data_IF_333347519107
#
_entry.id   IF_333347519107
#
_cell.length_a   1.000
_cell.length_b   1.000
_cell.length_c   1.000
_cell.angle_alpha   90.00
_cell.angle_beta   90.00
_cell.angle_gamma   90.00
#
_symmetry.space_group_name_H-M   'P 1'
#
loop_
_entity.id
_entity.type
_entity.pdbx_description
1 polymer ?
#
# COMPACT_ATOMS: atom_id res chain seq x y z
N UNK A 1 -23.04 -14.16 17.39
CA UNK A 1 -23.53 -15.27 16.59
C UNK A 1 -22.18 -16.49 16.24
N UNK A 2 -21.15 -15.06 14.90
CA UNK A 2 -20.27 -15.73 14.32
C UNK A 2 -19.19 -16.14 15.36
N UNK A 3 -19.03 -15.57 16.30
CA UNK A 3 -17.75 -15.49 17.08
C UNK A 3 -17.57 -16.58 18.23
N UNK A 4 -18.91 -17.18 18.33
CA UNK A 4 -19.31 -18.49 19.17
C UNK A 4 -18.93 -19.38 18.12
N UNK A 5 -19.46 -19.49 17.10
CA UNK A 5 -18.99 -20.83 15.63
C UNK A 5 -17.64 -20.58 15.80
N UNK A 6 -17.15 -19.82 15.74
CA UNK A 6 -15.57 -19.81 15.35
C UNK A 6 -14.96 -20.28 16.81
N UNK A 7 -15.18 -20.06 17.87
CA UNK A 7 -14.63 -20.77 19.68
C UNK A 7 -14.86 -22.40 19.09
N UNK A 8 -16.28 -22.81 18.92
CA UNK A 8 -16.96 -24.17 18.96
C UNK A 8 -15.95 -24.86 17.78
N UNK A 9 -15.92 -24.35 16.73
CA UNK A 9 -14.84 -24.88 15.52
C UNK A 9 -13.55 -25.29 16.27
N UNK A 10 -12.81 -24.35 16.56
CA UNK A 10 -11.54 -24.38 17.14
C UNK A 10 -11.54 -25.47 18.20
N UNK A 11 -12.40 -25.46 19.09
CA UNK A 11 -12.84 -26.44 20.35
C UNK A 11 -13.18 -27.70 19.68
N UNK A 12 -13.52 -27.79 18.58
CA UNK A 12 -13.68 -29.24 17.87
C UNK A 12 -12.44 -29.81 17.06
N UNK A 13 -11.81 -28.52 16.63
CA UNK A 13 -10.52 -29.23 16.17
C UNK A 13 -9.67 -29.78 16.85
N UNK A 14 -9.15 -29.08 17.72
CA UNK A 14 -8.34 -29.38 19.22
C UNK A 14 -8.42 -30.69 20.01
N UNK A 15 -9.78 -31.13 20.35
CA UNK A 15 -10.37 -32.20 20.68
C UNK A 15 -10.18 -33.78 19.47
N UNK A 16 -10.41 -33.23 17.99
CA UNK A 16 -10.19 -34.28 17.43
C UNK A 16 -8.65 -34.69 17.06
N UNK A 17 -7.86 -33.77 17.44
CA UNK A 17 -6.24 -34.15 17.26
C UNK A 17 -5.85 -34.73 18.69
N UNK A 18 -6.73 -34.88 19.64
CA UNK A 18 -6.44 -35.48 21.27
C UNK A 18 -5.64 -34.56 21.79
N UNK A 19 -5.94 -33.14 21.57
CA UNK A 19 -5.59 -32.46 22.53
C UNK A 19 -5.94 -32.35 24.05
N UNK A 20 -5.12 -32.00 24.96
CA UNK A 20 -5.43 -32.09 26.42
C UNK A 20 -6.29 -30.90 26.61
N UNK A 21 -6.60 -31.43 28.29
CA UNK A 21 -7.48 -30.29 28.06
C UNK A 21 -7.02 -29.30 28.72
N UNK A 22 -5.77 -29.24 29.45
CA UNK A 22 -5.53 -28.20 30.04
C UNK A 22 -5.13 -27.40 29.18
N UNK A 23 -4.41 -27.83 27.92
CA UNK A 23 -3.83 -27.06 27.02
C UNK A 23 -5.17 -26.24 25.94
N UNK A 24 -6.20 -27.03 26.02
CA UNK A 24 -7.19 -26.76 25.40
C UNK A 24 -7.93 -25.74 25.89
N UNK A 25 -8.06 -25.11 27.22
CA UNK A 25 -8.46 -24.18 27.92
C UNK A 25 -7.62 -23.25 27.83
N UNK A 26 -6.41 -23.17 28.33
CA UNK A 26 -5.14 -22.53 28.36
C UNK A 26 -5.23 -21.62 26.79
N UNK A 27 -5.14 -22.36 25.75
CA UNK A 27 -5.24 -22.07 24.56
C UNK A 27 -6.16 -21.30 24.14
N UNK A 28 -7.65 -21.48 24.37
CA UNK A 28 -9.08 -20.97 24.18
C UNK A 28 -8.90 -19.40 24.98
N UNK A 29 -8.96 -19.51 26.51
CA UNK A 29 -8.36 -18.10 26.88
C UNK A 29 -7.83 -16.91 26.66
N UNK A 30 -6.29 -17.79 26.16
CA UNK A 30 -5.30 -16.90 26.01
C UNK A 30 -5.53 -16.16 24.29
N UNK A 31 -6.07 -16.92 23.36
CA UNK A 31 -6.57 -16.70 22.06
C UNK A 31 -7.55 -16.44 21.97
N UNK A 32 -8.83 -15.99 22.98
CA UNK A 32 -10.28 -15.83 22.77
C UNK A 32 -10.36 -14.66 21.29
N UNK A 33 -9.78 -13.69 21.55
CA UNK A 33 -9.84 -12.08 20.70
C UNK A 33 -9.62 -13.02 19.17
N UNK A 34 -8.29 -13.25 18.67
CA UNK A 34 -8.03 -14.10 17.73
C UNK A 34 -8.44 -15.04 17.30
N UNK A 35 -9.46 -16.02 17.97
CA UNK A 35 -10.00 -17.02 17.48
C UNK A 35 -11.37 -16.34 17.29
N UNK A 36 -12.15 -15.93 17.96
CA UNK A 36 -13.05 -15.09 17.13
C UNK A 36 -12.97 -13.95 15.95
N UNK A 37 -11.76 -13.70 15.58
CA UNK A 37 -11.28 -12.83 14.67
C UNK A 37 -11.13 -13.60 13.58
N UNK A 38 -10.63 -14.73 13.51
CA UNK A 38 -10.06 -15.72 12.72
C UNK A 38 -11.08 -16.18 11.20
N UNK A 39 -10.19 -16.16 10.16
CA UNK A 39 -11.14 -16.98 9.17
C UNK A 39 -11.80 -18.32 9.91
N UNK A 40 -13.09 -19.25 8.79
CA UNK A 40 -13.37 -20.55 9.61
C UNK A 40 -11.80 -21.16 9.06
N UNK A 41 -12.20 -22.76 10.40
CA UNK A 41 -11.07 -23.23 10.28
C UNK A 41 -11.64 -24.61 9.34
N UNK A 42 -10.55 -24.75 8.52
CA UNK A 42 -10.72 -26.32 8.00
C UNK A 42 -11.22 -27.64 9.12
N UNK A 43 -11.62 -28.53 8.84
CA UNK A 43 -12.00 -29.72 10.11
C UNK A 43 -10.73 -30.48 9.70
N UNK A 44 -10.13 -31.10 10.83
CA UNK A 44 -9.10 -31.60 11.41
C UNK A 44 -8.62 -32.99 10.09
N UNK A 45 -9.30 -33.50 9.88
CA UNK A 45 -9.34 -34.57 8.75
C UNK A 45 -8.79 -33.77 7.62
N UNK A 46 -9.66 -32.92 7.35
CA UNK A 46 -9.03 -31.84 5.86
C UNK A 46 -7.59 -32.03 6.06
N UNK A 47 -6.99 -30.69 7.24
CA UNK A 47 -5.52 -30.67 7.72
C UNK A 47 -4.55 -32.07 7.88
N UNK A 48 -5.07 -33.10 8.31
CA UNK A 48 -4.73 -34.17 8.23
C UNK A 48 -3.78 -34.74 6.25
N UNK A 49 -4.86 -34.33 5.97
CA UNK A 49 -4.82 -35.23 4.48
C UNK A 49 -4.14 -34.46 3.38
N UNK A 50 -4.27 -32.70 3.51
CA UNK A 50 -3.55 -31.91 3.07
C UNK A 50 -1.90 -31.68 3.09
N UNK A 51 -1.97 -32.16 5.26
CA UNK A 51 -0.31 -32.13 5.54
C UNK A 51 0.38 -33.30 5.27
N UNK A 52 -0.49 -34.74 4.81
CA UNK A 52 -0.02 -35.56 4.90
C UNK A 52 0.50 -36.61 6.08
N UNK A 53 -0.04 -36.04 7.12
CA UNK A 53 0.57 -35.95 8.76
C UNK A 53 -0.54 -37.02 9.28
N UNK A 54 0.09 -37.63 10.32
CA UNK A 54 -0.69 -38.05 11.66
C UNK A 54 -1.63 -37.01 13.00
N UNK A 55 -2.48 -37.67 13.24
CA UNK A 55 -2.71 -36.89 14.83
C UNK A 55 -2.03 -36.67 15.33
N UNK A 56 -1.23 -37.58 15.86
CA UNK A 56 -0.24 -37.15 17.21
C UNK A 56 1.22 -36.27 16.47
N UNK A 57 1.39 -36.32 15.27
CA UNK A 57 1.97 -35.27 14.83
C UNK A 57 1.69 -33.44 14.35
N UNK A 58 0.65 -33.56 14.10
CA UNK A 58 -0.53 -32.49 14.10
C UNK A 58 -0.35 -31.84 15.83
N UNK A 59 -0.71 -32.77 17.13
CA UNK A 59 -1.39 -32.15 17.73
C UNK A 59 0.52 -31.84 18.75
N UNK A 60 1.81 -32.15 18.35
CA UNK A 60 2.88 -32.04 18.68
C UNK A 60 3.17 -30.28 17.57
N UNK A 61 3.16 -30.47 16.52
CA UNK A 61 3.26 -29.10 16.02
C UNK A 61 2.12 -27.91 16.72
N UNK A 62 1.06 -28.23 17.06
CA UNK A 62 0.47 -27.32 17.57
C UNK A 62 0.52 -26.70 18.81
N UNK A 63 1.18 -27.96 19.89
CA UNK A 63 1.39 -27.73 21.01
C UNK A 63 3.21 -26.97 21.00
N UNK A 64 4.05 -27.48 20.21
CA UNK A 64 5.28 -26.22 19.85
C UNK A 64 4.71 -25.09 19.43
N UNK A 65 3.90 -24.76 18.46
CA UNK A 65 3.61 -23.43 18.00
C UNK A 65 1.93 -23.31 18.20
N UNK A 66 1.33 -23.06 19.06
CA UNK A 66 0.18 -22.80 18.98
C UNK A 66 -0.63 -22.30 18.14
N UNK A 67 -0.10 -21.10 17.85
CA UNK A 67 -0.71 -19.79 16.11
C UNK A 67 -0.68 -20.54 14.94
N UNK A 68 0.46 -21.87 14.86
CA UNK A 68 0.27 -22.23 13.37
C UNK A 68 -1.07 -22.89 13.39
N UNK A 69 -1.63 -23.26 14.20
CA UNK A 69 -3.15 -23.89 13.90
C UNK A 69 -3.77 -23.27 12.83
N UNK A 70 -3.75 -21.67 13.06
CA UNK A 70 -4.56 -21.05 12.05
C UNK A 70 -4.37 -20.81 10.82
N UNK A 71 -2.54 -20.97 10.51
CA UNK A 71 -2.36 -21.38 9.13
C UNK A 71 -2.65 -22.32 8.17
N UNK A 72 -2.17 -23.19 9.15
CA UNK A 72 -2.42 -25.53 9.13
C UNK A 72 -4.25 -25.48 8.97
N UNK A 73 -4.74 -24.66 9.43
CA UNK A 73 -6.45 -24.70 9.66
C UNK A 73 -6.92 -23.45 8.29
N UNK A 74 -6.34 -23.12 7.56
CA UNK A 74 -7.36 -22.02 7.10
C UNK A 74 -7.66 -22.65 5.77
N UNK A 75 -9.36 -21.92 5.52
CA UNK A 75 -9.96 -22.20 4.15
C UNK A 75 -9.50 -21.47 2.62
N UNK A 76 -8.72 -20.64 3.37
CA UNK A 76 -7.82 -19.79 2.13
C UNK A 76 -7.09 -20.61 0.87
N UNK A 77 -7.34 -20.90 -0.09
CA UNK A 77 -6.45 -21.34 -1.39
C UNK A 77 -4.79 -21.49 -0.98
N UNK A 78 -4.20 -22.19 -0.28
CA UNK A 78 -2.95 -22.60 -0.30
C UNK A 78 -1.87 -21.79 -1.30
N UNK A 79 -2.05 -20.36 -1.00
CA UNK A 79 -0.55 -19.92 -1.65
C UNK A 79 0.18 -19.90 0.10
N UNK A 80 1.47 -20.57 -0.15
CA UNK A 80 2.11 -20.53 1.34
C UNK A 80 2.13 -19.67 1.91
N UNK A 81 0.96 -19.51 2.78
CA UNK A 81 1.38 -18.29 4.10
C UNK A 81 2.22 -18.70 4.94
N UNK A 82 3.47 -18.49 5.21
CA UNK A 82 4.70 -18.34 6.45
C UNK A 82 3.82 -17.67 7.57
N UNK A 83 3.31 -18.13 8.98
CA UNK A 83 2.73 -17.48 9.89
C UNK A 83 3.64 -15.94 10.08
N UNK A 84 5.15 -16.51 10.11
CA UNK A 84 6.16 -15.77 10.14
C UNK A 84 6.09 -14.44 9.49
N UNK A 85 5.84 -14.69 8.14
CA UNK A 85 6.03 -14.02 7.06
C UNK A 85 5.05 -12.53 6.90
N UNK A 86 3.97 -12.67 7.50
CA UNK A 86 2.37 -11.77 7.74
C UNK A 86 2.92 -11.22 8.95
N UNK A 87 3.49 -11.73 10.33
CA UNK A 87 3.49 -10.85 11.59
C UNK A 87 4.98 -10.15 10.85
N UNK A 88 6.06 -10.86 10.54
CA UNK A 88 7.05 -9.53 9.91
C UNK A 88 6.69 -8.47 9.02
N UNK A 89 5.71 -9.05 8.39
CA UNK A 89 4.80 -7.76 7.61
C UNK A 89 4.76 -6.81 8.38
N UNK A 90 3.78 -6.78 9.04
CA UNK A 90 2.84 -6.54 9.62
C UNK A 90 3.86 -5.64 11.22
N UNK A 91 4.75 -5.97 11.48
CA UNK A 91 5.88 -5.60 12.40
C UNK A 91 6.82 -4.59 11.58
N UNK A 92 7.26 -5.00 10.09
CA UNK A 92 8.23 -3.75 9.07
C UNK A 92 6.85 -2.95 8.90
N UNK A 93 5.41 -2.76 8.56
CA UNK A 93 4.92 -1.83 8.02
C UNK A 93 4.67 -0.62 9.78
N UNK A 94 4.48 -1.76 10.82
CA UNK A 94 4.51 -1.02 12.24
C UNK A 94 5.58 -0.14 12.38
N UNK A 95 6.76 -0.85 12.39
CA UNK A 95 7.90 -0.27 12.50
C UNK A 95 7.85 1.33 11.49
N UNK A 96 7.82 1.03 10.11
CA UNK A 96 8.01 2.67 9.73
C UNK A 96 6.69 3.45 9.84
N UNK A 97 5.27 3.46 10.57
CA UNK A 97 4.96 4.24 11.05
C UNK A 97 5.00 4.90 12.16
N UNK A 98 5.66 3.94 13.30
CA UNK A 98 6.16 4.53 14.19
C UNK A 98 7.68 5.21 13.93
N UNK A 99 8.49 5.07 12.99
CA UNK A 99 8.92 6.62 12.23
C UNK A 99 8.90 7.33 11.76
N UNK A 100 7.24 7.49 11.38
CA UNK A 100 6.27 8.73 10.90
C UNK A 100 5.78 9.59 11.66
N UNK A 101 6.31 8.78 13.27
CA UNK A 101 5.81 9.38 14.45
C UNK A 101 4.45 9.12 14.89
N UNK A 102 4.03 8.28 14.18
CA UNK A 102 2.52 7.32 14.83
C UNK A 102 2.54 6.79 16.25
N UNK A 103 1.44 6.81 16.48
CA UNK A 103 1.79 6.44 18.12
C UNK A 103 1.34 4.78 17.80
N UNK A 104 1.92 4.11 18.73
CA UNK A 104 1.12 2.56 18.70
C UNK A 104 0.38 2.43 19.55
N UNK A 105 -0.65 1.40 19.07
CA UNK A 105 -1.92 1.10 19.14
C UNK A 105 -2.90 2.11 18.87
N UNK A 106 -2.86 3.73 18.46
CA UNK A 106 -3.55 4.70 18.73
C UNK A 106 -4.94 4.31 17.31
N UNK A 107 -5.81 4.44 17.51
CA UNK A 107 -6.66 4.46 16.40
C UNK A 107 -6.46 4.91 15.17
N UNK A 108 -5.13 6.04 15.22
CA UNK A 108 -5.04 7.00 14.12
C UNK A 108 -3.88 6.16 13.35
N UNK A 109 -3.20 5.40 14.52
CA UNK A 109 -2.58 4.22 13.64
C UNK A 109 -2.72 2.84 12.82
N UNK A 110 -4.03 2.66 13.08
CA UNK A 110 -5.57 1.84 12.82
C UNK A 110 -5.79 2.11 11.14
N UNK A 111 -6.08 3.78 11.62
CA UNK A 111 -6.37 4.21 9.97
C UNK A 111 -4.98 4.41 9.14
N UNK A 112 -3.82 4.93 9.71
CA UNK A 112 -2.73 4.61 8.83
C UNK A 112 -2.21 3.36 8.28
N UNK A 113 -2.43 2.20 8.98
CA UNK A 113 -2.35 0.92 8.43
C UNK A 113 -3.40 0.47 7.08
N UNK A 114 -4.50 1.60 7.12
CA UNK A 114 -5.17 0.81 5.94
C UNK A 114 -4.94 1.93 5.12
N UNK A 115 -4.36 2.82 5.25
CA UNK A 115 -4.14 4.05 3.74
C UNK A 115 -2.73 3.86 3.41
N UNK A 116 -1.82 3.33 4.43
CA UNK A 116 -0.58 2.90 3.74
C UNK A 116 -0.77 1.38 3.11
N UNK A 117 -0.08 1.37 1.90
CA UNK A 117 -0.40 0.00 0.82
C UNK A 117 1.05 -0.31 0.43
N UNK A 118 1.07 -1.21 1.04
CA UNK A 118 2.64 -2.31 0.61
C UNK A 118 2.91 -2.47 2.23
N UNK A 119 4.08 -3.21 2.16
CA UNK A 119 5.11 -3.66 2.82
C UNK A 119 5.27 -2.77 3.92
N UNK A 120 6.42 -2.43 5.02
CA UNK A 120 7.29 -1.88 5.75
C UNK A 120 8.40 -1.03 5.04
N UNK A 121 8.93 -2.35 4.46
CA UNK A 121 10.49 -2.01 3.49
C UNK A 121 10.52 -1.65 2.56
N UNK A 122 9.29 -1.78 1.60
CA UNK A 122 8.73 -1.46 0.15
C UNK A 122 8.26 -0.16 0.36
N UNK A 123 7.59 0.77 1.97
CA UNK A 123 7.34 1.94 1.81
C UNK A 123 8.62 2.86 2.51
N UNK A 124 9.62 2.32 3.16
CA UNK A 124 10.68 2.60 3.39
C UNK A 124 11.33 3.07 2.40
N UNK A 125 11.53 2.21 1.18
CA UNK A 125 12.36 2.09 0.02
C UNK A 125 11.59 3.33 -0.91
N UNK A 126 10.17 3.61 -1.37
CA UNK A 126 9.77 4.72 -1.85
C UNK A 126 9.84 6.16 -1.03
N UNK A 127 9.99 5.73 0.22
CA UNK A 127 9.97 7.06 1.17
C UNK A 127 11.78 7.23 1.05
N UNK A 128 12.21 6.70 0.80
CA UNK A 128 13.66 6.85 0.77
C UNK A 128 14.09 7.68 -0.48
N UNK A 129 13.53 7.28 -1.70
CA UNK A 129 13.12 8.21 -2.87
C UNK A 129 13.49 9.59 -2.93
N UNK A 130 12.35 10.01 -2.07
CA UNK A 130 11.94 11.16 -2.08
C UNK A 130 13.20 11.94 -1.06
N UNK A 131 14.01 11.40 -0.13
CA UNK A 131 14.77 11.91 0.32
C UNK A 131 16.13 12.07 -0.36
N UNK A 132 16.59 10.81 -1.39
CA UNK A 132 17.35 10.88 -1.76
C UNK A 132 17.17 11.87 -3.16
N UNK A 133 16.36 12.53 -3.77
CA UNK A 133 15.85 13.28 -4.49
C UNK A 133 15.93 14.84 -4.09
N UNK A 134 16.68 14.73 -2.41
CA UNK A 134 17.46 15.92 -2.09
C UNK A 134 16.39 16.89 -1.01
N UNK A 135 15.04 16.20 -0.45
CA UNK A 135 13.48 16.37 0.24
C UNK A 135 13.83 15.78 1.71
N UNK A 136 14.19 17.19 2.66
CA UNK A 136 14.24 17.05 4.46
C UNK A 136 13.22 15.80 4.70
N UNK A 137 13.96 15.05 5.34
CA UNK A 137 13.58 13.90 6.09
C UNK A 137 12.11 14.45 6.94
N UNK A 138 11.89 15.63 7.85
CA UNK A 138 10.93 16.06 8.03
C UNK A 138 9.46 16.28 6.79
N UNK A 139 10.09 16.94 6.03
CA UNK A 139 9.05 17.69 4.85
C UNK A 139 8.45 16.31 4.56
N UNK A 140 9.61 15.43 3.76
CA UNK A 140 9.02 14.41 3.46
C UNK A 140 7.94 13.28 4.59
N UNK A 141 7.97 13.34 5.59
CA UNK A 141 7.36 12.33 6.73
C UNK A 141 5.80 13.09 7.40
N UNK A 142 5.62 14.51 6.98
CA UNK A 142 4.88 15.57 7.06
C UNK A 142 3.53 15.30 5.82
N UNK A 143 4.41 15.67 3.85
CA UNK A 143 3.96 15.12 2.94
C UNK A 143 3.32 13.41 2.87
N UNK A 144 3.94 12.92 3.12
CA UNK A 144 3.54 11.38 2.89
C UNK A 144 2.27 10.67 4.29
N UNK A 145 2.43 11.54 5.42
CA UNK A 145 1.34 11.58 6.45
C UNK A 145 0.03 12.03 5.68
N UNK A 146 0.18 13.25 5.01
CA UNK A 146 -0.75 14.11 4.71
C UNK A 146 -1.20 13.15 3.66
N UNK A 147 -0.41 12.38 2.64
CA UNK A 147 -0.44 11.50 0.97
C UNK A 147 -0.49 10.73 0.92
N UNK A 148 -0.48 9.83 1.55
CA UNK A 148 -0.03 8.42 1.76
C UNK A 148 0.51 7.30 0.93
N UNK A 149 -1.04 7.85 0.01
CA UNK A 149 -1.11 6.98 -1.87
C UNK A 149 -0.12 7.45 -2.85
N UNK A 150 0.88 8.44 -2.39
CA UNK A 150 2.27 8.80 -3.46
C UNK A 150 2.93 7.41 -3.17
N UNK A 151 2.84 7.30 -1.97
CA UNK A 151 3.60 5.40 -1.90
C UNK A 151 3.35 4.41 -2.48
N UNK A 152 2.32 4.74 -3.27
CA UNK A 152 1.25 3.43 -3.58
C UNK A 152 1.94 2.75 -5.35
N UNK A 153 2.87 3.04 -5.66
CA UNK A 153 3.72 3.47 -6.79
C UNK A 153 4.70 2.24 -6.91
N UNK A 154 5.52 1.50 -7.22
CA UNK A 154 7.17 1.45 -7.19
C UNK A 154 7.92 2.26 -7.54
N UNK A 155 9.34 1.57 -7.26
CA UNK A 155 10.04 2.73 -6.94
C UNK A 155 10.80 3.59 -7.77
N UNK A 156 11.09 2.64 -9.06
CA UNK A 156 11.40 3.01 -10.53
C UNK A 156 10.43 3.82 -11.07
N UNK A 157 9.29 3.80 -10.85
CA UNK A 157 8.53 4.88 -11.46
C UNK A 157 8.36 6.37 -10.77
N UNK A 158 8.18 6.29 -9.25
CA UNK A 158 8.87 7.12 -8.55
C UNK A 158 9.76 8.02 -9.05
N UNK A 159 11.13 7.48 -8.89
CA UNK A 159 12.36 7.75 -9.27
C UNK A 159 12.41 8.24 -10.77
N UNK A 160 11.56 7.73 -11.66
CA UNK A 160 11.73 8.24 -13.42
C UNK A 160 10.50 9.84 -13.16
N UNK A 161 9.73 9.41 -12.65
CA UNK A 161 8.76 11.19 -12.31
C UNK A 161 9.58 11.99 -11.74
N UNK A 162 10.63 11.81 -10.92
CA UNK A 162 11.19 12.79 -10.06
C UNK A 162 12.48 12.86 -11.11
N UNK A 163 12.87 12.25 -11.79
CA UNK A 163 13.80 12.58 -13.06
C UNK A 163 13.15 13.14 -14.22
N UNK A 164 12.17 13.03 -14.88
CA UNK A 164 11.04 14.15 -15.50
C UNK A 164 11.10 15.38 -14.61
N UNK A 165 10.69 15.65 -13.69
CA UNK A 165 10.49 16.67 -12.76
C UNK A 165 11.35 17.38 -12.93
N UNK A 166 12.44 17.22 -12.38
CA UNK A 166 13.72 18.16 -12.08
C UNK A 166 14.16 18.22 -13.50
N UNK A 167 14.74 17.03 -14.00
CA UNK A 167 15.65 17.74 -15.15
C UNK A 167 15.20 17.63 -16.41
N UNK A 168 13.84 17.37 -17.00
CA UNK A 168 13.03 17.57 -18.34
C UNK A 168 12.41 19.09 -18.34
N UNK A 169 11.68 18.67 -16.92
CA UNK A 169 10.41 20.25 -16.37
C UNK A 169 11.52 21.23 -16.03
N UNK A 170 12.53 21.25 -15.48
CA UNK A 170 13.18 21.80 -14.96
C UNK A 170 12.16 22.79 -13.40
N UNK A 171 11.24 21.76 -12.57
CA UNK A 171 10.97 22.00 -11.53
C UNK A 171 11.91 21.73 -10.33
N UNK A 172 12.10 22.49 -9.27
CA UNK A 172 12.22 22.06 -8.12
C UNK A 172 11.82 21.26 -7.55
N UNK A 173 12.25 20.13 -6.49
CA UNK A 173 12.29 18.79 -6.23
C UNK A 173 11.18 19.29 -4.88
N UNK A 174 11.04 20.45 -4.44
CA UNK A 174 10.03 21.10 -3.48
C UNK A 174 8.55 21.46 -3.79
N UNK A 175 8.48 21.39 -5.39
CA UNK A 175 7.17 21.46 -5.80
C UNK A 175 6.27 20.00 -5.96
N UNK A 176 7.07 18.79 -5.27
CA UNK A 176 6.14 17.82 -5.23
C UNK A 176 5.55 18.11 -3.66
N UNK A 177 6.04 19.06 -2.47
CA UNK A 177 5.65 19.23 -1.59
C UNK A 177 4.38 19.77 -1.59
N UNK A 178 4.37 21.06 -2.80
CA UNK A 178 2.79 21.14 -3.00
C UNK A 178 1.69 20.55 -3.80
N UNK A 179 2.67 19.66 -4.23
CA UNK A 179 1.57 18.83 -5.45
C UNK A 179 2.11 17.61 -5.30
N UNK A 180 1.92 16.80 -4.01
CA UNK A 180 2.36 15.17 -3.85
C UNK A 180 1.78 14.16 -5.10
N UNK A 181 0.27 14.90 -5.34
CA UNK A 181 -0.58 13.98 -6.24
C UNK A 181 -0.17 13.45 -7.60
N UNK A 182 1.14 14.54 -8.40
CA UNK A 182 1.68 14.58 -9.64
C UNK A 182 2.48 12.98 -9.68
N UNK A 183 3.30 12.48 -8.30
CA UNK A 183 3.03 11.08 -8.57
C UNK A 183 2.23 9.87 -8.72
N UNK A 184 0.97 10.65 -8.94
CA UNK A 184 -0.17 9.37 -9.00
C UNK A 184 -0.38 9.74 -10.34
N UNK A 185 -0.10 10.62 -10.83
CA UNK A 185 -0.73 10.75 -12.81
C UNK A 185 -0.09 9.37 -13.44
N UNK A 186 -0.50 9.18 -14.61
CA UNK A 186 -0.20 8.21 -15.67
C UNK A 186 1.39 8.67 -16.70
N UNK A 187 2.72 8.54 -16.75
CA UNK A 187 3.37 9.51 -17.82
C UNK A 187 2.97 10.39 -18.51
N UNK A 188 2.10 9.26 -19.70
CA UNK A 188 1.34 9.92 -20.52
C UNK A 188 0.73 11.02 -20.05
N UNK A 189 -0.37 11.40 -19.18
CA UNK A 189 -0.63 12.47 -18.91
C UNK A 189 0.10 13.16 -18.45
N UNK A 190 1.06 13.14 -17.56
CA UNK A 190 2.38 14.16 -17.19
C UNK A 190 3.04 14.55 -18.89
N UNK A 191 3.52 14.12 -19.59
CA UNK A 191 3.82 14.28 -20.60
C UNK A 191 3.18 15.34 -21.92
N UNK A 192 2.00 14.60 -21.85
CA UNK A 192 1.11 15.08 -23.05
C UNK A 192 0.76 16.92 -22.24
N UNK A 193 0.43 16.70 -21.17
CA UNK A 193 0.10 18.01 -20.49
C UNK A 193 1.08 18.99 -20.54
N UNK A 194 2.27 18.50 -19.90
CA UNK A 194 3.32 19.74 -19.89
C UNK A 194 4.13 19.58 -21.07
N UNK A 195 4.09 18.94 -22.31
CA UNK A 195 4.20 19.41 -23.64
C UNK A 195 2.99 20.48 -23.87
N UNK A 196 2.15 20.45 -23.67
CA UNK A 196 0.82 21.36 -24.01
C UNK A 196 1.58 22.89 -23.74
N UNK A 197 1.86 22.74 -22.02
CA UNK A 197 2.01 23.98 -21.18
C UNK A 197 3.34 24.83 -21.72
N UNK A 198 4.62 23.75 -22.12
CA UNK A 198 5.80 24.37 -22.24
C UNK A 198 5.64 25.04 -23.65
N UNK A 199 4.71 24.10 -25.02
CA UNK A 199 4.15 24.78 -26.07
C UNK A 199 3.73 26.58 -25.87
N UNK A 200 2.85 26.27 -25.00
CA UNK A 200 2.13 27.56 -24.45
C UNK A 200 3.09 28.47 -24.07
N UNK A 201 4.32 28.15 -23.13
CA UNK A 201 5.33 29.25 -22.09
C UNK A 201 5.94 30.03 -23.50
N UNK A 202 6.52 28.90 -24.73
CA UNK A 202 7.89 29.45 -25.32
C UNK A 202 6.78 30.35 -26.73
N UNK A 203 5.52 30.54 -26.88
CA UNK A 203 4.87 31.75 -27.70
C UNK A 203 4.08 33.29 -26.15
N UNK A 204 4.54 32.94 -25.42
CA UNK A 204 4.22 34.06 -24.19
C UNK A 204 2.56 33.91 -23.77
N UNK A 205 2.21 32.76 -24.07
CA UNK A 205 0.44 32.80 -24.01
C UNK A 205 0.14 32.69 -22.12
N UNK A 206 1.37 31.96 -21.71
CA UNK A 206 1.60 31.74 -20.56
C UNK A 206 2.89 32.50 -19.47
N UNK A 207 2.56 33.19 -18.69
CA UNK A 207 3.19 34.13 -18.11
C UNK A 207 4.25 33.64 -16.89
N UNK A 208 2.75 32.45 -16.04
CA UNK A 208 3.36 32.55 -14.70
C UNK A 208 4.06 30.87 -14.80
N UNK A 209 4.91 30.15 -13.68
CA UNK A 209 5.58 29.37 -13.62
C UNK A 209 4.18 28.37 -12.92
N UNK A 210 3.51 27.64 -13.31
CA UNK A 210 1.99 26.95 -12.33
C UNK A 210 2.32 25.68 -12.47
N UNK A 211 1.72 25.40 -10.50
CA UNK A 211 1.57 24.47 -9.71
C UNK A 211 1.73 23.53 -10.92
N UNK A 212 2.19 21.96 -10.13
CA UNK A 212 2.18 20.66 -10.53
C UNK A 212 0.62 20.35 -10.85
N UNK A 213 -0.16 20.56 -9.92
CA UNK A 213 -1.65 20.24 -9.63
C UNK A 213 -2.23 21.07 -10.22
N UNK A 214 -1.83 22.52 -11.07
CA UNK A 214 -2.76 23.11 -12.28
C UNK A 214 -2.53 22.81 -13.50
N UNK A 215 -1.53 21.94 -13.30
CA UNK A 215 -1.01 21.52 -14.77
C UNK A 215 -1.67 20.39 -15.09
N UNK A 216 -1.31 18.99 -14.45
CA UNK A 216 -1.82 18.18 -14.62
C UNK A 216 -2.64 17.63 -13.90
N UNK A 217 -3.32 18.03 -12.47
CA UNK A 217 -4.04 17.70 -11.70
C UNK A 217 -5.61 17.94 -12.06
N UNK A 218 -5.62 19.26 -13.20
CA UNK A 218 -7.01 19.26 -13.49
C UNK A 218 -8.24 18.38 -14.07
N UNK A 219 -9.24 18.16 -14.29
CA UNK A 219 -9.75 17.08 -15.17
C UNK A 219 -9.45 17.51 -16.62
N UNK A 220 -9.71 16.90 -17.94
CA UNK A 220 -9.66 16.81 -18.91
C UNK A 220 -10.93 17.94 -19.60
N UNK A 221 -11.69 18.31 -19.19
CA UNK A 221 -12.16 19.38 -20.16
C UNK A 221 -12.19 20.92 -19.40
N UNK A 222 -11.11 20.82 -18.02
CA UNK A 222 -10.49 21.86 -17.18
C UNK A 222 -9.30 22.13 -18.25
N UNK A 223 -8.50 21.11 -18.32
CA UNK A 223 -7.28 21.29 -19.21
C UNK A 223 -7.52 22.55 -20.63
N UNK A 224 -8.42 21.29 -21.51
CA UNK A 224 -8.68 21.75 -22.58
C UNK A 224 -8.77 23.55 -22.45
N UNK A 225 -10.16 23.88 -21.36
CA UNK A 225 -10.55 25.00 -21.24
C UNK A 225 -9.50 26.07 -21.13
N UNK A 226 -8.81 25.96 -20.19
CA UNK A 226 -7.67 26.32 -19.39
C UNK A 226 -6.27 26.52 -20.14
N UNK A 227 -5.91 25.63 -20.92
CA UNK A 227 -4.36 25.26 -21.88
C UNK A 227 -4.90 25.30 -23.04
N UNK A 228 -5.65 24.57 -23.74
CA UNK A 228 -6.14 24.03 -25.36
C UNK A 228 -6.62 25.48 -26.13
N UNK A 229 -7.55 25.84 -25.47
CA UNK A 229 -8.61 26.81 -26.48
C UNK A 229 -7.45 28.15 -26.15
N UNK A 230 -7.15 28.66 -25.20
CA UNK A 230 -6.17 29.71 -24.99
C UNK A 230 -5.61 30.96 -26.06
N UNK A 231 -5.58 29.62 -26.94
CA UNK A 231 -4.31 29.70 -27.94
C UNK A 231 -4.84 28.83 -29.64
N UNK A 232 -4.86 30.23 -30.72
CA UNK A 232 -5.68 29.85 -31.74
C UNK A 232 -5.28 28.56 -32.39
N UNK A 233 -4.00 28.80 -32.66
CA UNK A 233 -3.41 27.08 -32.56
C UNK A 233 -3.54 26.04 -31.81
N UNK A 234 -3.66 26.32 -30.57
CA UNK A 234 -3.52 25.34 -29.48
C UNK A 234 -4.37 24.01 -29.52
N UNK A 235 -5.69 23.75 -30.14
CA UNK A 235 -6.30 22.56 -31.12
C UNK A 235 -5.67 22.18 -31.29
N UNK A 236 -4.56 22.34 -32.42
CA UNK A 236 -4.00 21.46 -33.46
C UNK A 236 -2.94 21.25 -32.80
N UNK A 237 -2.28 21.91 -32.14
CA UNK A 237 -0.98 21.25 -31.07
C UNK A 237 -1.57 20.29 -30.80
N UNK A 238 -2.54 20.64 -29.83
CA UNK A 238 -3.44 19.24 -28.56
C UNK A 238 -3.19 17.90 -29.39
N UNK A 239 -3.87 17.79 -30.27
CA UNK A 239 -3.96 16.82 -31.59
C UNK A 239 -2.85 16.27 -31.40
N UNK A 240 -2.07 17.01 -32.43
CA UNK A 240 -0.60 16.54 -32.39
C UNK A 240 0.28 15.93 -31.58
N UNK A 241 0.12 16.26 -30.32
CA UNK A 241 0.68 16.19 -29.10
C UNK A 241 0.37 14.97 -28.52
N UNK A 242 -0.61 14.55 -28.73
CA UNK A 242 -1.64 13.59 -28.22
C UNK A 242 -1.69 11.84 -28.95
N UNK A 243 -1.29 12.41 -30.21
CA UNK A 243 -0.52 11.40 -31.06
C UNK A 243 0.58 11.18 -31.26
N UNK A 244 1.18 12.02 -31.18
CA UNK A 244 2.72 11.61 -31.00
C UNK A 244 3.44 10.92 -29.45
N UNK A 245 2.62 10.49 -28.82
CA UNK A 245 2.65 9.73 -27.60
C UNK A 245 1.77 8.54 -27.63
N UNK A 246 1.64 7.87 -28.89
CA UNK A 246 0.81 7.06 -28.83
C UNK A 246 2.53 6.14 -29.89
#
# INVERSE_FOLDING_TARGET
>A
EKSLQRVLEALKFLIRIRMEKQFIVGFVMRHMKLICSSSPLLGSKAVLNRLKIGREELCRITKEEPLRLFSLASKAKARGVKLDSLDLRNAEKTAFLLKLGYVENSDEMVIAQKKFQGRGDELQERFDCLVKAGLDYNVVTKVVKRAPHILSRPKDIIEKKISLLTGYLGYPIESLVESPTYLCYSMERIHKRFSMYIWLREREAVTLRLTLGTIVGVSNPRFVSSFVITHPEGPATWERIKNAST
#
